data_IF_638540125364
#
_entry.id   IF_638540125364
#
_cell.length_a   1.000
_cell.length_b   1.000
_cell.length_c   1.000
_cell.angle_alpha   90.00
_cell.angle_beta   90.00
_cell.angle_gamma   90.00
#
_symmetry.space_group_name_H-M   'P 1'
#
loop_
_entity.id
_entity.type
_entity.pdbx_description
1 polymer ?
#
# COMPACT_ATOMS: atom_id res chain seq x y z
N UNK A 1 0.94 13.99 14.06
CA UNK A 1 2.28 13.68 13.63
C UNK A 1 3.29 13.72 12.49
N UNK A 2 3.14 15.40 12.27
CA UNK A 2 3.55 15.86 10.38
C UNK A 2 4.93 15.35 10.16
N UNK A 3 4.95 14.71 9.33
CA UNK A 3 6.63 14.06 8.82
C UNK A 3 6.57 14.80 7.50
N UNK A 4 7.26 16.32 7.28
CA UNK A 4 7.37 17.44 6.35
C UNK A 4 8.54 16.85 5.13
N UNK A 5 8.29 15.57 4.63
CA UNK A 5 9.67 14.88 3.89
C UNK A 5 9.69 15.09 2.55
N UNK A 6 8.51 16.19 2.13
CA UNK A 6 8.45 16.97 0.75
C UNK A 6 9.90 17.67 0.48
N UNK A 7 10.59 18.33 1.34
CA UNK A 7 11.65 18.69 1.02
C UNK A 7 12.50 17.81 0.54
N UNK A 8 12.73 16.72 0.71
CA UNK A 8 13.81 15.39 0.50
C UNK A 8 13.55 15.39 -0.85
N UNK A 9 14.27 16.41 -1.70
CA UNK A 9 13.78 16.26 -3.26
C UNK A 9 14.55 15.18 -3.95
N UNK A 10 15.56 14.52 -3.44
CA UNK A 10 16.22 13.75 -3.85
C UNK A 10 16.02 12.45 -3.20
N UNK A 11 15.21 12.32 -2.87
CA UNK A 11 14.46 11.10 -1.66
C UNK A 11 14.03 10.00 -2.93
N UNK A 12 14.47 8.53 -3.20
CA UNK A 12 13.92 7.63 -4.32
C UNK A 12 13.18 6.49 -3.44
N UNK A 13 13.76 6.58 -2.25
CA UNK A 13 13.10 5.31 -1.45
C UNK A 13 13.08 5.75 -0.12
N UNK A 14 11.92 5.08 0.25
CA UNK A 14 11.18 5.87 1.97
C UNK A 14 10.58 4.01 2.66
N UNK A 15 10.69 4.05 3.66
CA UNK A 15 10.27 2.78 4.16
C UNK A 15 9.35 3.01 5.36
N UNK A 16 8.71 3.50 5.78
CA UNK A 16 7.61 3.72 6.53
C UNK A 16 7.38 2.54 7.64
N UNK A 17 8.09 2.30 8.65
CA UNK A 17 7.31 0.63 9.70
C UNK A 17 6.71 1.87 10.99
N UNK A 18 5.56 0.79 11.50
CA UNK A 18 5.24 1.09 12.65
C UNK A 18 5.48 0.81 13.71
N UNK A 19 5.69 1.06 14.63
CA UNK A 19 5.82 0.71 16.17
C UNK A 19 5.29 -0.75 16.70
N UNK A 20 5.70 -1.69 17.35
CA UNK A 20 4.96 -2.84 16.97
C UNK A 20 4.54 -2.61 18.63
N UNK A 21 4.98 -1.12 19.34
CA UNK A 21 4.44 -1.74 20.84
C UNK A 21 3.47 -0.42 21.15
N UNK A 22 2.38 -1.45 20.91
CA UNK A 22 0.82 -0.59 21.52
C UNK A 22 0.44 0.65 21.29
N UNK A 23 1.25 1.53 21.01
CA UNK A 23 0.97 3.11 20.86
C UNK A 23 0.70 3.30 19.27
N UNK A 24 -0.16 2.54 18.85
CA UNK A 24 -0.65 2.30 17.01
C UNK A 24 -0.90 4.05 16.91
N UNK A 25 0.15 4.66 15.89
CA UNK A 25 -0.35 5.82 15.37
C UNK A 25 -1.64 6.15 15.26
N UNK A 26 -2.44 6.94 15.51
CA UNK A 26 -3.95 7.02 15.37
C UNK A 26 -4.39 7.38 13.72
N UNK A 27 -5.43 6.93 12.85
CA UNK A 27 -5.58 7.42 11.88
C UNK A 27 -5.92 8.74 11.59
N UNK A 28 -5.83 9.55 12.39
CA UNK A 28 -5.58 10.95 12.74
C UNK A 28 -4.35 11.90 12.69
N UNK A 29 -3.71 11.05 13.11
CA UNK A 29 -1.90 11.51 12.94
C UNK A 29 -0.93 11.46 12.02
N UNK A 30 -1.63 10.85 10.96
CA UNK A 30 -0.50 10.12 9.82
C UNK A 30 -0.82 11.38 8.27
N UNK A 31 -0.47 12.28 8.92
CA UNK A 31 -0.55 13.79 7.57
C UNK A 31 0.98 12.75 7.10
N UNK A 32 1.11 12.21 6.23
CA UNK A 32 2.84 11.69 5.92
C UNK A 32 2.73 13.05 4.25
N UNK A 33 3.35 14.19 4.25
CA UNK A 33 3.79 14.59 2.21
C UNK A 33 4.85 14.10 2.22
N UNK A 34 4.68 12.88 1.15
CA UNK A 34 5.76 12.22 0.28
C UNK A 34 6.72 13.71 -0.47
N UNK A 35 7.76 12.64 -0.70
CA UNK A 35 8.75 13.74 -1.88
C UNK A 35 7.95 13.27 -3.45
N UNK A 36 7.91 14.41 -4.05
CA UNK A 36 7.36 13.99 -5.76
C UNK A 36 8.53 13.05 -6.23
N UNK A 37 9.13 12.73 -5.71
CA UNK A 37 10.84 12.05 -6.31
C UNK A 37 10.73 10.75 -6.30
N UNK A 38 9.43 10.54 -5.59
CA UNK A 38 10.38 8.88 -4.43
C UNK A 38 9.23 7.72 -5.68
N UNK A 39 10.15 6.72 -5.92
CA UNK A 39 10.24 5.58 -6.99
C UNK A 39 9.46 4.52 -6.13
N UNK A 40 10.07 4.48 -4.56
CA UNK A 40 9.27 3.24 -4.04
C UNK A 40 9.20 3.59 -3.11
N UNK A 41 8.19 3.08 -2.24
CA UNK A 41 7.52 3.20 -1.27
C UNK A 41 7.28 2.12 -0.62
N UNK A 42 7.71 1.61 0.94
CA UNK A 42 7.07 0.73 1.54
C UNK A 42 6.52 1.19 3.00
N UNK A 43 5.58 0.46 3.40
CA UNK A 43 4.42 0.73 4.45
C UNK A 43 4.57 -0.53 5.35
N UNK A 44 5.03 -0.40 6.55
CA UNK A 44 5.30 -1.59 7.03
C UNK A 44 5.21 -2.02 9.04
N UNK A 45 4.31 -3.12 9.34
CA UNK A 45 3.98 -3.22 10.56
C UNK A 45 3.32 -1.80 11.38
N UNK A 46 1.95 -1.95 10.75
CA UNK A 46 1.08 -1.15 11.21
C UNK A 46 -0.62 -1.60 11.71
N UNK A 47 -0.12 -2.19 12.69
CA UNK A 47 -1.45 -3.20 13.33
C UNK A 47 -2.70 -2.34 13.48
N UNK A 48 -2.75 -1.20 13.95
CA UNK A 48 -3.97 -0.26 13.47
C UNK A 48 -4.60 0.08 12.89
N UNK A 49 -3.58 0.63 11.32
CA UNK A 49 -4.01 1.06 10.27
C UNK A 49 -4.77 0.69 9.65
N UNK A 50 -6.22 1.28 9.80
CA UNK A 50 -7.37 0.63 8.71
C UNK A 50 -7.69 1.76 7.16
N UNK A 51 -7.10 2.58 7.89
CA UNK A 51 -6.78 3.31 6.35
C UNK A 51 -5.71 4.10 5.50
N UNK A 52 -5.09 4.13 4.45
CA UNK A 52 -4.05 5.27 4.34
C UNK A 52 -5.08 6.67 3.66
N UNK A 53 -4.49 7.64 4.53
CA UNK A 53 -5.29 8.48 4.45
C UNK A 53 -4.17 10.04 3.90
N UNK A 54 -3.87 9.17 2.29
CA UNK A 54 -3.17 10.07 1.51
C UNK A 54 -3.15 10.33 0.31
N UNK A 55 -3.95 11.92 0.54
CA UNK A 55 -4.39 12.52 -0.65
C UNK A 55 -3.16 12.80 -1.49
N UNK A 56 -2.11 12.85 -1.13
CA UNK A 56 -0.93 12.97 -1.97
C UNK A 56 -0.34 11.66 -3.06
N UNK A 57 -1.27 10.40 -2.78
CA UNK A 57 -0.35 9.06 -3.35
C UNK A 57 -0.67 9.39 -5.03
N UNK A 58 -2.11 9.70 -5.34
CA UNK A 58 -2.47 10.83 -6.67
C UNK A 58 -1.22 11.38 -7.02
N UNK A 59 -0.95 12.18 -6.64
CA UNK A 59 0.13 13.23 -7.11
C UNK A 59 1.70 12.98 -7.03
N UNK A 60 2.08 11.52 -6.63
CA UNK A 60 2.77 11.19 -7.35
C UNK A 60 3.66 10.38 -8.17
N UNK A 61 4.03 11.52 -8.48
CA UNK A 61 4.50 11.05 -10.16
C UNK A 61 5.51 10.06 -10.53
N UNK A 62 6.27 9.78 -9.64
CA UNK A 62 7.26 9.25 -10.19
C UNK A 62 7.32 7.66 -9.15
N UNK A 63 5.92 7.60 -8.62
CA UNK A 63 5.88 6.25 -7.40
C UNK A 63 5.53 5.23 -8.57
N UNK A 64 6.89 3.90 -8.54
CA UNK A 64 6.78 2.86 -9.64
C UNK A 64 6.54 1.57 -8.68
N UNK A 65 6.73 1.64 -7.37
CA UNK A 65 6.96 0.13 -6.49
C UNK A 65 5.87 0.91 -5.27
N UNK A 66 4.83 0.52 -4.44
CA UNK A 66 4.70 -0.05 -3.74
C UNK A 66 4.24 -1.29 -2.41
N UNK A 67 5.04 -1.24 -1.32
CA UNK A 67 5.12 -2.38 -0.53
C UNK A 67 4.17 -1.83 0.46
N UNK A 68 3.06 -3.01 0.97
CA UNK A 68 2.39 -2.63 2.01
C UNK A 68 2.12 -4.16 3.53
N UNK A 69 3.01 -3.89 4.08
CA UNK A 69 3.65 -5.19 4.91
C UNK A 69 2.77 -4.99 6.54
N UNK A 70 2.16 -6.42 7.16
CA UNK A 70 1.48 -6.71 8.13
C UNK A 70 0.80 -5.54 8.50
N UNK A 71 0.04 -5.16 7.72
CA UNK A 71 -1.17 -3.82 8.59
C UNK A 71 -2.57 -4.73 8.40
N UNK A 72 -2.50 -5.60 8.90
CA UNK A 72 -3.72 -6.35 9.50
C UNK A 72 -5.47 -5.48 9.19
N UNK A 73 -5.22 -4.81 9.79
CA UNK A 73 -6.58 -3.75 10.07
C UNK A 73 -6.95 -2.88 8.51
N UNK A 74 -5.95 -3.23 7.68
CA UNK A 74 -5.90 -1.92 6.62
C UNK A 74 -6.91 -2.45 5.40
N UNK A 75 -8.03 -2.09 5.42
CA UNK A 75 -9.14 -2.59 4.52
C UNK A 75 -9.33 -1.66 2.87
N UNK A 76 -8.99 -1.01 3.15
CA UNK A 76 -8.63 -0.18 1.56
C UNK A 76 -7.34 0.68 0.89
N UNK A 77 -7.34 0.75 0.20
CA UNK A 77 -6.31 1.54 -0.32
C UNK A 77 -6.51 2.87 -0.90
N UNK A 78 -5.37 3.63 -1.23
CA UNK A 78 -5.88 5.18 -1.52
C UNK A 78 -5.97 5.45 -2.82
N UNK A 79 -6.33 6.45 -3.81
CA UNK A 79 -6.02 6.02 -4.78
C UNK A 79 -4.71 6.41 -5.70
N UNK A 80 -4.58 5.30 -6.40
CA UNK A 80 -2.61 4.81 -6.75
C UNK A 80 -2.47 6.01 -7.78
N UNK A 81 -1.14 6.28 -8.13
CA UNK A 81 -0.86 7.48 -8.73
C UNK A 81 -0.90 6.22 -10.26
N UNK A 82 -0.94 6.57 -11.34
CA UNK A 82 -0.84 5.88 -13.43
C UNK A 82 0.53 5.00 -13.18
N UNK A 83 1.75 5.47 -12.48
CA UNK A 83 2.42 5.16 -13.34
C UNK A 83 2.91 3.63 -12.22
N UNK A 84 2.35 3.29 -11.24
CA UNK A 84 2.76 2.24 -10.53
C UNK A 84 2.67 1.07 -11.24
N UNK A 85 3.73 0.69 -11.22
CA UNK A 85 4.49 -0.86 -11.96
C UNK A 85 4.06 -1.96 -11.11
N UNK A 86 3.85 -1.63 -9.71
CA UNK A 86 4.37 -2.74 -8.71
C UNK A 86 3.57 -2.68 -7.58
N UNK A 87 2.68 -3.38 -7.15
CA UNK A 87 2.14 -3.53 -5.96
C UNK A 87 2.35 -5.12 -5.20
N UNK A 88 2.99 -4.69 -3.91
CA UNK A 88 2.99 -6.24 -2.88
C UNK A 88 2.48 -6.10 -1.86
N UNK A 89 1.47 -6.68 -1.23
CA UNK A 89 0.53 -7.07 -0.05
C UNK A 89 1.30 -8.31 0.63
N UNK A 90 1.83 -8.21 1.79
CA UNK A 90 2.27 -8.87 2.40
C UNK A 90 1.44 -9.12 4.15
N UNK A 91 0.56 -10.15 4.28
CA UNK A 91 0.15 -10.03 5.64
C UNK A 91 -0.79 -9.36 6.06
N UNK A 92 -1.54 -8.95 4.76
CA UNK A 92 -2.64 -7.54 5.47
C UNK A 92 -4.03 -8.09 4.97
N UNK A 93 -5.14 -9.06 5.60
CA UNK A 93 -5.81 -10.15 5.33
C UNK A 93 -7.29 -9.33 5.39
N UNK A 94 -7.03 -8.28 5.63
CA UNK A 94 -8.70 -7.28 4.90
C UNK A 94 -8.47 -7.00 4.06
N UNK A 95 -7.31 -6.26 3.72
CA UNK A 95 -6.79 -5.67 2.25
C UNK A 95 -6.68 -6.68 1.08
N UNK A 96 -6.34 -7.72 1.11
CA UNK A 96 -6.21 -9.17 0.82
C UNK A 96 -7.66 -9.33 -0.08
N UNK A 97 -8.65 -9.42 1.24
CA UNK A 97 -9.61 -10.06 0.83
C UNK A 97 -10.56 -9.14 -0.25
N UNK A 98 -10.24 -7.67 0.42
CA UNK A 98 -10.77 -6.28 -0.80
C UNK A 98 -10.29 -5.94 -2.27
N UNK A 99 -8.66 -6.52 -2.89
CA UNK A 99 -8.20 -6.78 -3.61
C UNK A 99 -8.39 -7.93 -4.65
N UNK A 100 -9.62 -9.26 -4.21
CA UNK A 100 -9.69 -10.18 -4.89
C UNK A 100 -9.82 -9.71 -6.28
N UNK A 101 -9.53 -10.64 -6.85
CA UNK A 101 -9.86 -9.96 -8.36
C UNK A 101 -11.24 -10.85 -8.67
N UNK A 102 -11.91 -9.82 -9.52
CA UNK A 102 -12.93 -9.68 -10.24
C UNK A 102 -14.33 -9.42 -9.19
N UNK A 103 -13.78 -9.75 -7.33
CA UNK A 103 -14.74 -9.72 -6.55
C UNK A 103 -14.85 -8.60 -5.51
N UNK A 104 -13.13 -8.44 -5.49
CA UNK A 104 -12.94 -7.43 -4.57
C UNK A 104 -13.57 -5.85 -4.83
N UNK A 105 -13.86 -5.36 -3.42
CA UNK A 105 -14.61 -3.81 -3.75
C UNK A 105 -13.28 -2.62 -3.97
N UNK A 106 -12.08 -3.00 -3.80
CA UNK A 106 -10.76 -2.87 -4.38
C UNK A 106 -10.18 -3.07 -5.62
N UNK A 107 -10.88 -4.06 -6.14
CA UNK A 107 -9.99 -4.51 -7.56
C UNK A 107 -10.21 -3.50 -8.56
N UNK A 108 -10.91 -2.57 -8.73
CA UNK A 108 -10.94 -1.63 -9.68
C UNK A 108 -9.41 -0.52 -9.50
N UNK A 109 -9.13 -0.63 -8.38
CA UNK A 109 -7.98 0.41 -8.16
C UNK A 109 -6.70 0.10 -8.57
N UNK A 110 -6.45 -1.72 -8.69
CA UNK A 110 -5.27 -2.48 -9.14
C UNK A 110 -5.24 -3.16 -10.40
N UNK A 111 -6.45 -3.54 -10.68
CA UNK A 111 -6.54 -3.83 -12.05
C UNK A 111 -5.82 -3.04 -13.16
N UNK A 112 -5.32 -2.07 -13.42
CA UNK A 112 -4.50 -1.27 -14.44
C UNK A 112 -2.75 -1.66 -14.14
N UNK A 113 -2.40 -2.03 -13.03
CA UNK A 113 -1.25 -2.08 -12.51
C UNK A 113 -0.85 -3.69 -13.42
N UNK A 114 0.16 -3.37 -13.76
CA UNK A 114 1.02 -4.63 -14.47
C UNK A 114 1.57 -5.90 -13.35
N UNK A 115 1.34 -5.50 -12.84
CA UNK A 115 2.20 -6.54 -11.28
C UNK A 115 1.55 -6.24 -10.12
N UNK A 116 0.69 -7.18 -9.57
CA UNK A 116 0.20 -6.93 -8.61
C UNK A 116 0.39 -8.62 -7.42
N UNK A 117 1.25 -8.69 -6.56
CA UNK A 117 1.80 -9.71 -5.61
C UNK A 117 0.61 -9.45 -4.52
N UNK A 118 -0.05 -10.81 -4.17
CA UNK A 118 -0.40 -11.07 -2.63
C UNK A 118 -0.37 -12.07 -1.89
N UNK A 119 0.33 -11.61 -1.03
CA UNK A 119 0.90 -12.76 -0.18
C UNK A 119 2.04 -14.02 -0.75
N UNK A 120 2.68 -13.52 -1.35
CA UNK A 120 3.47 -14.05 -2.21
C UNK A 120 2.67 -14.97 -3.54
N UNK A 121 1.49 -14.65 -3.82
CA UNK A 121 0.77 -15.16 -4.89
C UNK A 121 0.87 -13.77 -5.91
N UNK A 122 0.83 -13.96 -7.58
CA UNK A 122 0.05 -13.61 -8.20
C UNK A 122 -1.11 -13.41 -8.44
N UNK A 123 -1.82 -11.93 -8.39
CA UNK A 123 -3.05 -11.89 -8.40
C UNK A 123 -4.09 -12.27 -10.09
N UNK A 124 -2.67 -12.65 -10.82
CA UNK A 124 -3.52 -13.05 -12.55
C UNK A 124 -3.10 -14.76 -12.44
N UNK A 125 -2.15 -14.96 -11.55
CA UNK A 125 -1.48 -16.72 -11.68
C UNK A 125 -3.27 -17.30 -11.49
N UNK A 126 -3.67 -18.19 -12.23
CA UNK A 126 -5.23 -18.60 -11.77
C UNK A 126 -5.06 -19.32 -10.22
N UNK A 127 -5.80 -19.39 -9.79
CA UNK A 127 -5.91 -20.32 -8.38
C UNK A 127 -5.98 -21.81 -9.09
N UNK A 128 -5.03 -22.82 -8.72
CA UNK A 128 -5.47 -23.94 -9.03
C UNK A 128 -6.59 -24.28 -7.92
N UNK A 129 -7.35 -25.02 -8.72
CA UNK A 129 -8.17 -25.66 -7.82
C UNK A 129 -7.52 -27.14 -7.01
N UNK A 130 -7.45 -26.73 -6.04
CA UNK A 130 -7.10 -28.57 -5.20
C UNK A 130 -8.64 -28.52 -5.22
N UNK A 131 -8.93 -29.78 -5.94
CA UNK A 131 -10.53 -30.43 -6.06
C UNK A 131 -9.95 -31.58 -5.12
N UNK A 132 -10.14 -31.21 -4.00
CA UNK A 132 -10.47 -33.01 -2.55
C UNK A 132 -11.49 -33.71 -2.60
#
# INVERSE_FOLDING_TARGET
>A
MELGLHNLTSLKSLSISGQLDGESLQEEDMRITLPRSLTHLSIEYFPNLKYLSFKDFEHLPSLEFLWIRNCPELASLPSLPPPLLLLHIWGCPLLKDACKRDKGNEWSKIADIPRVDIDNKFIYEPEETSEN
#
